data_IF_527437200129
#
_entry.id   IF_527437200129
#
_cell.length_a   1.000
_cell.length_b   1.000
_cell.length_c   1.000
_cell.angle_alpha   90.00
_cell.angle_beta   90.00
_cell.angle_gamma   90.00
#
_symmetry.space_group_name_H-M   'P 1'
#
loop_
_entity.id
_entity.type
_entity.pdbx_description
1 polymer ?
#
# COMPACT_ATOMS: atom_id res chain seq x y z
N UNK A 1 -38.61 -15.80 20.79
CA UNK A 1 -38.34 -16.25 19.44
C UNK A 1 -37.74 -17.48 19.30
N UNK A 2 -38.14 -18.73 18.80
CA UNK A 2 -36.83 -19.92 19.16
C UNK A 2 -35.59 -19.57 18.45
N UNK A 3 -34.98 -20.34 19.09
CA UNK A 3 -33.56 -20.73 19.11
C UNK A 3 -33.39 -21.61 17.93
N UNK A 4 -32.63 -21.06 16.70
CA UNK A 4 -31.98 -22.27 15.65
C UNK A 4 -32.25 -21.29 14.21
N UNK A 5 -33.20 -21.52 13.95
CA UNK A 5 -33.17 -21.42 12.49
C UNK A 5 -33.76 -19.73 11.77
N UNK A 6 -33.07 -19.03 10.87
CA UNK A 6 -33.73 -18.10 10.10
C UNK A 6 -33.04 -17.51 9.31
N UNK A 7 -31.66 -18.04 8.43
CA UNK A 7 -31.16 -17.11 7.50
C UNK A 7 -29.90 -18.46 6.64
N UNK A 8 -30.40 -18.90 5.09
CA UNK A 8 -29.53 -19.18 4.82
C UNK A 8 -29.19 -18.44 3.48
N UNK A 9 -27.75 -18.56 3.33
CA UNK A 9 -26.92 -18.19 2.31
C UNK A 9 -27.63 -18.22 1.13
N UNK A 10 -28.08 -17.38 0.61
CA UNK A 10 -28.74 -16.78 -0.76
C UNK A 10 -30.10 -16.31 -0.86
N UNK A 11 -30.69 -16.58 0.55
CA UNK A 11 -31.99 -15.89 0.84
C UNK A 11 -32.26 -14.59 0.37
N UNK A 12 -33.08 -14.19 -0.14
CA UNK A 12 -33.86 -12.70 -0.40
C UNK A 12 -34.57 -12.43 0.83
N UNK A 13 -34.00 -11.13 1.74
CA UNK A 13 -34.86 -10.98 2.90
C UNK A 13 -34.96 -9.01 3.15
N UNK A 14 -36.25 -8.77 3.37
CA UNK A 14 -36.09 -7.17 3.03
C UNK A 14 -36.01 -7.22 5.10
N UNK A 15 -35.07 -6.35 5.43
CA UNK A 15 -35.15 -5.90 6.73
C UNK A 15 -36.16 -4.36 7.16
N UNK A 16 -36.20 -4.11 7.88
CA UNK A 16 -37.04 -3.30 8.30
C UNK A 16 -36.49 -2.69 9.81
N UNK A 17 -35.94 -1.54 9.67
CA UNK A 17 -35.12 -1.11 10.89
C UNK A 17 -35.63 -0.63 11.68
N UNK A 18 -35.83 -0.09 13.17
CA UNK A 18 -36.26 0.65 14.28
C UNK A 18 -36.26 1.91 13.64
N UNK A 19 -36.30 2.52 12.43
CA UNK A 19 -36.21 3.87 12.27
C UNK A 19 -37.07 3.56 10.78
N UNK A 20 -37.75 2.48 10.46
CA UNK A 20 -38.93 2.61 9.49
C UNK A 20 -37.76 2.15 7.95
N UNK A 21 -36.64 2.44 7.96
CA UNK A 21 -35.86 2.12 6.97
C UNK A 21 -35.64 0.80 6.48
N UNK A 22 -36.42 0.40 5.35
CA UNK A 22 -35.83 -1.33 4.35
C UNK A 22 -34.94 -1.15 3.96
N UNK A 23 -34.52 -2.48 4.12
CA UNK A 23 -33.58 -2.46 3.52
C UNK A 23 -33.17 -3.96 2.91
N UNK A 24 -33.22 -4.42 1.49
CA UNK A 24 -33.78 -5.68 0.92
C UNK A 24 -31.80 -5.92 0.60
N UNK A 25 -31.96 -7.14 -0.08
CA UNK A 25 -30.66 -8.09 -0.01
C UNK A 25 -30.67 -9.66 -0.11
N UNK A 26 -29.28 -10.10 -0.60
CA UNK A 26 -29.31 -11.71 -0.77
C UNK A 26 -28.49 -11.49 0.59
N UNK A 27 -28.47 -12.64 1.49
CA UNK A 27 -28.05 -12.72 2.76
C UNK A 27 -26.63 -13.86 1.78
N UNK A 28 -25.40 -12.94 2.26
CA UNK A 28 -24.21 -13.48 1.95
C UNK A 28 -23.61 -14.20 3.50
N UNK A 29 -24.03 -13.97 4.48
CA UNK A 29 -23.01 -14.31 5.88
C UNK A 29 -23.73 -13.94 6.85
N UNK A 30 -24.24 -14.75 8.29
CA UNK A 30 -24.00 -13.84 9.11
C UNK A 30 -22.86 -14.42 10.05
N UNK A 31 -23.32 -13.53 11.02
CA UNK A 31 -22.28 -13.34 12.86
C UNK A 31 -23.31 -13.61 13.56
N UNK A 32 -23.65 -14.51 14.37
CA UNK A 32 -24.69 -15.21 15.44
C UNK A 32 -24.00 -14.47 16.80
N UNK A 33 -22.88 -14.48 17.42
CA UNK A 33 -22.47 -13.98 18.63
C UNK A 33 -22.62 -12.24 18.04
N UNK A 34 -22.28 -11.43 17.17
CA UNK A 34 -22.65 -10.46 17.13
C UNK A 34 -24.05 -9.35 16.28
N UNK A 35 -24.74 -10.83 16.10
CA UNK A 35 -26.09 -10.67 15.92
C UNK A 35 -26.02 -9.68 14.57
N UNK A 36 -24.93 -9.65 13.31
CA UNK A 36 -25.00 -8.92 12.33
C UNK A 36 -25.31 -10.18 10.83
N UNK A 37 -26.24 -9.38 10.25
CA UNK A 37 -26.61 -10.00 8.97
C UNK A 37 -25.99 -9.19 7.72
N UNK A 38 -25.16 -9.60 6.66
CA UNK A 38 -24.74 -9.13 6.01
C UNK A 38 -25.49 -9.39 4.45
N UNK A 39 -25.67 -8.74 3.96
CA UNK A 39 -26.69 -8.29 2.79
C UNK A 39 -25.74 -8.16 1.63
N UNK A 40 -26.11 -8.14 0.34
CA UNK A 40 -25.88 -8.28 -0.75
C UNK A 40 -26.55 -7.45 -1.75
N UNK A 41 -26.69 -6.39 -2.01
CA UNK A 41 -27.36 -5.30 -3.43
C UNK A 41 -26.80 -4.67 -4.33
N UNK A 42 -27.46 -5.50 -5.39
CA UNK A 42 -26.91 -4.43 -6.81
C UNK A 42 -26.39 -2.80 -6.50
N UNK A 43 -25.46 -2.75 -6.90
CA UNK A 43 -24.85 -1.09 -6.79
C UNK A 43 -25.39 -0.22 -6.80
N UNK A 44 -25.48 0.35 -5.91
CA UNK A 44 -26.44 1.81 -6.36
C UNK A 44 -25.44 3.18 -6.91
N UNK A 45 -24.16 2.98 -7.83
CA UNK A 45 -23.78 3.36 -8.50
C UNK A 45 -23.75 3.09 -9.72
N UNK A 46 -24.61 2.07 -9.76
CA UNK A 46 -25.58 1.43 -11.23
C UNK A 46 -24.21 0.67 -12.37
N UNK A 47 -23.05 0.29 -11.48
CA UNK A 47 -22.04 -0.19 -11.90
C UNK A 47 -22.49 -1.88 -12.07
N UNK A 48 -22.73 -2.59 -13.66
CA UNK A 48 -23.42 -4.44 -13.09
C UNK A 48 -22.40 -4.99 -12.72
N UNK A 49 -20.78 -4.77 -12.72
CA UNK A 49 -19.60 -5.37 -11.93
C UNK A 49 -19.36 -5.30 -10.54
N UNK A 50 -20.20 -4.18 -10.07
CA UNK A 50 -20.33 -4.43 -8.63
C UNK A 50 -21.42 -4.68 -7.63
N UNK A 51 -21.13 -4.84 -6.24
CA UNK A 51 -22.35 -5.07 -5.42
C UNK A 51 -22.40 -4.09 -4.15
N UNK A 52 -23.02 -3.65 -3.65
CA UNK A 52 -23.07 -2.92 -2.26
C UNK A 52 -23.19 -3.85 -1.28
N UNK A 53 -22.40 -4.21 -0.32
CA UNK A 53 -22.72 -5.00 0.95
C UNK A 53 -22.70 -3.98 1.81
N UNK A 54 -24.10 -4.72 2.88
CA UNK A 54 -24.52 -4.17 3.71
C UNK A 54 -24.64 -4.98 5.05
N UNK A 55 -24.14 -4.23 6.43
CA UNK A 55 -24.35 -4.97 7.63
C UNK A 55 -25.30 -4.58 8.18
N UNK A 56 -26.48 -5.25 8.60
CA UNK A 56 -27.39 -4.62 9.18
C UNK A 56 -27.18 -5.87 10.56
N UNK A 57 -26.99 -4.68 11.65
CA UNK A 57 -27.05 -5.20 13.08
C UNK A 57 -28.56 -5.63 13.56
N UNK A 58 -29.25 -6.95 13.58
CA UNK A 58 -30.23 -7.32 13.83
C UNK A 58 -30.88 -7.07 15.35
N UNK A 59 -30.12 -6.14 16.25
CA UNK A 59 -30.67 -5.66 17.81
C UNK A 59 -31.18 -4.05 16.89
N UNK A 60 -31.27 -3.37 15.83
CA UNK A 60 -31.47 -2.52 15.14
C UNK A 60 -33.07 -2.64 14.28
N UNK A 61 -32.88 -4.15 14.23
CA UNK A 61 -34.43 -4.54 13.40
C UNK A 61 -35.33 -5.03 13.87
N UNK A 62 -36.65 -4.41 13.63
CA UNK A 62 -37.80 -4.61 14.03
C UNK A 62 -38.48 -5.55 13.11
N UNK A 63 -38.35 -5.54 12.02
CA UNK A 63 -39.26 -6.86 11.12
C UNK A 63 -38.08 -7.45 10.45
N UNK A 64 -38.19 -8.79 9.89
CA UNK A 64 -37.51 -9.47 8.37
C UNK A 64 -38.46 -10.51 8.11
N UNK A 65 -38.33 -9.66 6.54
CA UNK A 65 -39.52 -10.53 5.92
C UNK A 65 -38.36 -11.24 4.52
N UNK A 66 -39.09 -12.50 4.04
CA UNK A 66 -38.60 -13.48 2.97
C UNK A 66 -39.19 -12.80 1.95
N UNK A 67 -38.64 -12.82 0.90
CA UNK A 67 -38.87 -12.33 -0.87
C UNK A 67 -38.74 -13.54 -1.26
N UNK A 68 -40.09 -14.62 -1.26
CA UNK A 68 -40.07 -15.76 -2.09
C UNK A 68 -40.37 -15.76 -3.58
N UNK A 69 -40.52 -14.30 -4.05
CA UNK A 69 -40.46 -14.20 -5.35
C UNK A 69 -39.26 -14.35 -6.31
N UNK A 70 -37.93 -14.45 -5.40
CA UNK A 70 -36.69 -14.79 -6.13
C UNK A 70 -36.62 -15.67 -6.75
N UNK A 71 -36.04 -15.71 -8.45
CA UNK A 71 -35.88 -17.02 -8.94
C UNK A 71 -34.75 -17.64 -8.21
N UNK A 72 -34.92 -18.78 -7.81
CA UNK A 72 -33.58 -19.65 -7.36
C UNK A 72 -32.57 -19.49 -8.50
N UNK A 73 -31.39 -18.83 -7.95
CA UNK A 73 -30.78 -18.48 -9.07
C UNK A 73 -29.07 -19.68 -8.52
N UNK A 74 -29.03 -20.51 -9.47
CA UNK A 74 -27.53 -21.26 -9.49
C UNK A 74 -26.56 -20.58 -8.69
N UNK A 75 -26.53 -21.26 -7.51
CA UNK A 75 -25.30 -20.43 -7.03
C UNK A 75 -23.98 -20.78 -7.74
N UNK A 76 -23.52 -19.47 -8.90
CA UNK A 76 -22.07 -19.53 -9.26
C UNK A 76 -21.38 -20.29 -8.34
N UNK A 77 -20.42 -21.46 -9.01
CA UNK A 77 -19.49 -22.18 -8.67
C UNK A 77 -18.15 -21.39 -8.13
N UNK A 78 -17.32 -21.31 -6.55
CA UNK A 78 -16.67 -20.64 -6.11
C UNK A 78 -15.62 -19.86 -7.40
N UNK A 79 -15.32 -19.13 -7.38
CA UNK A 79 -14.10 -18.50 -8.16
C UNK A 79 -12.63 -19.46 -7.45
N UNK A 80 -11.99 -20.01 -8.84
CA UNK A 80 -10.14 -20.24 -8.43
C UNK A 80 -9.39 -19.33 -7.83
N UNK A 81 -9.09 -19.60 -6.63
CA UNK A 81 -8.60 -18.59 -6.23
C UNK A 81 -7.05 -18.76 -7.01
N UNK A 82 -6.36 -17.85 -7.24
CA UNK A 82 -4.88 -18.04 -7.77
C UNK A 82 -3.96 -17.71 -7.27
N UNK A 83 -3.64 -19.10 -6.90
CA UNK A 83 -2.38 -19.18 -5.26
C UNK A 83 -1.09 -18.49 -5.84
N UNK A 84 -0.82 -18.58 -7.74
CA UNK A 84 0.60 -18.35 -8.01
C UNK A 84 0.78 -16.63 -7.52
N UNK A 85 -0.84 -16.04 -7.82
CA UNK A 85 -0.53 -14.30 -7.90
C UNK A 85 -0.38 -14.12 -6.38
N UNK A 86 -1.23 -14.71 -5.44
CA UNK A 86 -0.97 -14.71 -3.48
C UNK A 86 0.53 -14.81 -3.18
N UNK A 87 1.06 -15.72 -3.90
CA UNK A 87 2.76 -16.12 -3.97
C UNK A 87 3.40 -15.37 -3.88
N UNK A 88 3.15 -14.32 -5.10
CA UNK A 88 3.70 -13.69 -5.69
C UNK A 88 3.83 -12.23 -5.06
N UNK A 89 2.56 -12.33 -4.71
CA UNK A 89 2.23 -10.77 -3.92
C UNK A 89 3.09 -11.00 -2.00
N UNK A 90 2.80 -12.07 -1.28
CA UNK A 90 3.36 -12.52 -0.21
C UNK A 90 4.81 -12.34 -0.27
N UNK A 91 5.91 -12.81 -1.49
CA UNK A 91 7.12 -12.74 -1.38
C UNK A 91 7.46 -11.27 -2.16
N UNK A 92 7.02 -10.96 -2.72
CA UNK A 92 6.95 -9.38 -2.80
C UNK A 92 7.32 -8.44 -1.72
N UNK A 93 5.80 -8.36 -0.76
CA UNK A 93 5.31 -7.35 0.43
C UNK A 93 6.52 -8.35 1.87
N UNK A 94 7.22 -9.56 1.30
CA UNK A 94 8.20 -9.82 2.61
C UNK A 94 9.68 -9.08 1.86
N UNK A 95 9.89 -8.85 0.58
CA UNK A 95 11.32 -8.42 -0.19
C UNK A 95 11.06 -6.63 0.42
N UNK A 96 10.44 -5.84 -0.18
CA UNK A 96 9.91 -5.24 -0.07
C UNK A 96 10.33 -4.49 2.17
N UNK A 97 9.18 -5.48 2.95
CA UNK A 97 9.77 -4.88 4.44
C UNK A 97 11.23 -5.44 4.64
N UNK A 98 11.83 -6.59 4.16
CA UNK A 98 13.49 -6.57 4.26
C UNK A 98 13.88 -5.57 3.64
N UNK A 99 13.59 -5.47 2.53
CA UNK A 99 14.40 -3.76 1.77
C UNK A 99 14.28 -2.18 2.58
N UNK A 100 12.91 -2.76 2.92
CA UNK A 100 12.99 -1.14 3.76
C UNK A 100 13.58 -0.74 5.09
N UNK A 101 13.99 -2.27 6.23
CA UNK A 101 14.80 -2.25 7.15
C UNK A 101 16.18 -1.97 7.22
N UNK A 102 16.19 -2.85 5.75
CA UNK A 102 17.99 -2.50 5.65
C UNK A 102 18.53 -1.47 4.96
N UNK A 103 17.74 -0.61 4.02
CA UNK A 103 18.15 0.66 3.70
C UNK A 103 18.01 2.18 4.54
N UNK A 104 17.73 1.86 6.16
CA UNK A 104 17.66 3.04 6.91
C UNK A 104 19.16 2.52 7.50
N UNK A 105 20.07 3.29 7.44
CA UNK A 105 21.63 3.43 8.16
C UNK A 105 20.94 3.75 9.68
N UNK A 106 21.81 3.19 10.38
CA UNK A 106 22.14 4.07 11.98
C UNK A 106 23.15 4.65 12.01
N UNK A 107 22.89 6.13 12.96
CA UNK A 107 23.60 6.96 13.26
C UNK A 107 24.23 7.63 11.92
N UNK A 108 23.44 7.63 10.65
CA UNK A 108 24.24 8.46 9.53
C UNK A 108 23.32 9.82 9.12
N UNK A 109 23.33 10.98 8.62
CA UNK A 109 22.98 12.01 8.29
C UNK A 109 22.03 12.07 7.30
N UNK A 110 20.38 12.97 7.27
CA UNK A 110 19.18 12.32 6.90
C UNK A 110 20.29 13.11 4.88
N UNK A 111 21.17 13.15 5.22
CA UNK A 111 21.96 13.71 3.47
C UNK A 111 22.45 12.11 2.91
N UNK A 112 22.89 11.90 3.93
CA UNK A 112 23.75 10.08 3.77
C UNK A 112 22.63 9.51 3.20
N UNK A 113 21.60 9.01 3.93
CA UNK A 113 20.23 8.74 3.94
C UNK A 113 19.60 8.54 2.26
N UNK A 114 19.71 10.11 2.09
CA UNK A 114 18.83 10.81 0.72
C UNK A 114 19.93 9.90 -0.16
N UNK A 115 21.50 10.14 -0.14
CA UNK A 115 22.75 9.60 -1.30
C UNK A 115 22.10 8.16 -1.09
N UNK A 116 22.20 7.56 -0.14
CA UNK A 116 22.37 6.08 -0.52
C UNK A 116 20.94 5.66 -1.35
N UNK A 117 19.78 6.19 -0.68
CA UNK A 117 18.50 5.97 -1.81
C UNK A 117 18.64 6.16 -3.17
N UNK A 118 19.40 7.46 -3.32
CA UNK A 118 19.02 7.36 -5.08
C UNK A 118 20.31 6.40 -5.58
N UNK A 119 21.52 6.03 -4.93
CA UNK A 119 22.52 5.20 -5.51
C UNK A 119 21.43 3.49 -5.63
N UNK A 120 20.63 3.22 -4.59
CA UNK A 120 19.59 2.11 -4.28
C UNK A 120 18.62 2.03 -6.12
N UNK A 121 18.53 3.15 -6.58
CA UNK A 121 17.84 3.23 -7.94
C UNK A 121 18.21 3.11 -8.76
N UNK A 122 19.16 3.23 -8.72
CA UNK A 122 20.31 3.36 -10.21
C UNK A 122 21.36 1.53 -10.53
N UNK A 123 21.35 1.28 -8.97
CA UNK A 123 22.28 -0.04 -8.76
C UNK A 123 21.90 -1.15 -7.96
N UNK A 124 21.27 -2.23 -8.03
CA UNK A 124 20.32 -2.87 -7.06
C UNK A 124 20.93 -3.67 -6.00
N UNK A 125 22.46 -3.63 -5.68
CA UNK A 125 23.31 -3.87 -5.06
C UNK A 125 23.52 -3.06 -4.09
N UNK A 126 22.90 -2.75 -2.37
CA UNK A 126 23.65 -1.55 -1.94
C UNK A 126 23.38 -1.49 -0.53
N UNK A 127 24.04 -1.09 0.42
CA UNK A 127 24.34 -1.88 2.11
C UNK A 127 24.88 -0.93 2.53
N UNK A 128 24.65 -0.50 3.95
CA UNK A 128 25.21 -0.13 4.69
C UNK A 128 26.29 -1.18 5.62
N UNK A 129 27.39 -0.89 5.74
CA UNK A 129 28.21 -1.39 6.68
C UNK A 129 28.43 -0.10 7.76
N UNK A 130 27.96 -0.54 8.89
CA UNK A 130 27.98 0.97 9.78
C UNK A 130 27.61 2.25 9.44
N UNK A 131 28.58 2.77 8.89
CA UNK A 131 27.90 4.29 8.35
C UNK A 131 28.04 4.23 6.96
N UNK A 132 28.98 3.46 6.42
CA UNK A 132 29.54 3.63 5.03
C UNK A 132 28.64 2.83 4.11
N UNK A 133 28.80 3.70 2.79
CA UNK A 133 27.31 2.99 1.66
C UNK A 133 28.71 1.93 1.07
N UNK A 134 28.10 0.75 0.97
CA UNK A 134 28.78 -0.60 0.07
C UNK A 134 27.71 -0.78 -1.40
N UNK A 135 28.81 -0.59 -2.21
CA UNK A 135 28.12 -0.68 -3.48
C UNK A 135 28.70 -2.29 -4.18
N UNK A 136 28.09 -3.08 -4.25
CA UNK A 136 28.60 -4.07 -5.10
C UNK A 136 29.93 -5.16 -4.91
N UNK A 137 29.67 -4.27 -3.03
CA UNK A 137 31.23 -5.15 -2.29
C UNK A 137 32.52 -4.67 -3.23
N UNK A 138 32.36 -3.51 -4.22
CA UNK A 138 33.91 -3.54 -4.55
C UNK A 138 33.85 -1.84 -4.51
N UNK A 139 33.04 -1.04 -4.40
CA UNK A 139 32.83 -0.20 -3.84
C UNK A 139 32.59 0.65 -2.89
N UNK A 140 32.81 1.49 -1.82
CA UNK A 140 32.77 1.73 -0.71
C UNK A 140 32.59 3.80 -0.57
N UNK A 141 31.88 4.48 -0.12
CA UNK A 141 31.66 5.79 0.18
C UNK A 141 31.56 6.11 1.58
N UNK A 142 32.75 6.55 2.61
CA UNK A 142 32.73 6.96 3.61
C UNK A 142 32.39 8.51 3.90
N UNK A 143 31.84 8.47 5.12
CA UNK A 143 32.28 10.26 5.40
C UNK A 143 32.62 11.00 4.82
N UNK A 144 32.54 12.25 4.60
CA UNK A 144 31.34 13.04 4.50
C UNK A 144 30.47 12.60 3.15
N UNK A 145 30.95 11.58 2.74
CA UNK A 145 30.26 11.17 1.74
C UNK A 145 30.25 11.80 -0.02
N UNK A 146 31.42 12.60 -0.17
CA UNK A 146 31.52 13.37 -0.96
C UNK A 146 32.24 12.60 -2.66
N UNK A 147 32.57 13.16 -3.60
CA UNK A 147 33.14 12.30 -4.49
C UNK A 147 34.26 11.87 -4.06
N UNK A 148 35.15 12.78 -3.42
CA UNK A 148 36.46 12.16 -3.07
C UNK A 148 36.65 11.17 -2.42
N UNK A 149 35.50 10.83 -1.49
CA UNK A 149 35.48 9.82 -0.35
C UNK A 149 34.93 8.20 -0.88
N UNK A 150 34.67 8.04 -2.33
CA UNK A 150 34.49 7.14 -2.79
C UNK A 150 35.70 6.18 -2.95
N UNK A 151 36.11 5.21 -2.84
CA UNK A 151 37.12 4.21 -2.66
C UNK A 151 36.98 3.20 -3.43
N UNK A 152 37.59 2.46 -4.02
CA UNK A 152 37.41 1.13 -4.45
C UNK A 152 38.24 0.25 -5.81
N UNK A 153 38.36 -0.36 -6.59
CA UNK A 153 39.35 -1.21 -7.14
C UNK A 153 39.89 0.38 -8.44
N UNK A 154 41.02 0.49 -8.73
CA UNK A 154 41.16 1.62 -9.75
C UNK A 154 40.81 0.87 -11.52
N UNK A 155 40.15 1.95 -12.09
CA UNK A 155 39.57 1.55 -13.28
C UNK A 155 38.89 0.86 -13.67
N UNK A 156 37.90 0.40 -11.92
CA UNK A 156 36.69 -0.52 -11.70
C UNK A 156 35.82 1.07 -12.47
N UNK A 157 35.23 0.77 -13.63
CA UNK A 157 33.78 1.06 -14.44
C UNK A 157 32.50 1.29 -12.88
N UNK A 158 32.62 0.75 -12.30
CA UNK A 158 31.70 0.87 -10.76
C UNK A 158 31.98 1.99 -10.16
N UNK A 159 33.14 2.06 -9.77
CA UNK A 159 34.13 3.48 -9.04
C UNK A 159 33.49 4.31 -9.79
N UNK A 160 33.76 4.56 -11.08
CA UNK A 160 33.83 6.03 -12.12
C UNK A 160 32.24 6.39 -12.29
N UNK A 161 31.47 5.21 -12.36
CA UNK A 161 29.83 5.58 -12.08
C UNK A 161 29.39 5.74 -11.02
N UNK A 162 29.87 5.88 -9.95
CA UNK A 162 29.19 5.45 -8.50
C UNK A 162 29.38 7.61 -8.24
N UNK A 163 31.00 7.52 -8.61
CA UNK A 163 31.40 8.82 -8.71
C UNK A 163 30.88 10.00 -8.90
N UNK A 164 30.29 9.92 -10.48
CA UNK A 164 28.97 10.53 -11.10
C UNK A 164 27.54 10.69 -10.37
N UNK A 165 27.29 9.64 -10.34
CA UNK A 165 26.05 9.29 -8.98
C UNK A 165 25.51 10.53 -7.85
N UNK A 166 27.08 10.43 -7.37
CA UNK A 166 27.35 10.98 -6.26
C UNK A 166 27.41 12.75 -6.74
N UNK A 167 28.00 12.83 -7.37
CA UNK A 167 27.99 14.58 -7.91
C UNK A 167 27.21 14.76 -8.72
N UNK A 168 26.22 14.46 -9.05
CA UNK A 168 25.16 14.46 -10.04
C UNK A 168 24.21 14.98 -8.89
N UNK A 169 23.85 14.15 -7.25
CA UNK A 169 22.85 14.18 -6.57
C UNK A 169 23.53 15.30 -5.73
N UNK A 170 24.69 15.90 -5.61
CA UNK A 170 25.17 17.19 -4.91
C UNK A 170 24.85 18.19 -5.92
N UNK A 171 25.03 18.10 -7.07
CA UNK A 171 24.72 19.44 -8.20
C UNK A 171 22.99 19.74 -8.12
N UNK A 172 22.34 18.26 -8.07
CA UNK A 172 20.54 18.23 -8.27
C UNK A 172 20.31 19.16 -6.74
N UNK A 173 20.69 18.69 -5.58
CA UNK A 173 20.48 19.21 -4.24
C UNK A 173 20.56 21.05 -4.36
N UNK A 174 21.82 21.42 -5.04
CA UNK A 174 22.46 22.80 -5.06
C UNK A 174 21.28 24.01 -5.66
N UNK A 175 20.42 22.85 -6.52
CA UNK A 175 20.14 23.47 -8.04
C UNK A 175 17.78 23.58 -6.76
N UNK A 176 18.00 22.65 -6.03
CA UNK A 176 16.63 22.83 -5.32
C UNK A 176 16.68 24.01 -4.35
N UNK A 177 17.51 23.95 -3.75
CA UNK A 177 18.01 24.64 -2.38
C UNK A 177 17.79 25.92 -3.34
N UNK A 178 18.39 26.78 -4.44
CA UNK A 178 18.34 27.87 -5.26
C UNK A 178 16.72 27.99 -5.71
N UNK A 179 16.18 29.02 -4.84
CA UNK A 179 15.25 30.22 -5.33
C UNK A 179 14.63 30.94 -3.80
N UNK A 180 15.38 32.02 -3.88
CA UNK A 180 15.12 33.12 -3.41
C UNK A 180 16.06 34.36 -2.70
N UNK A 181 16.95 34.51 -3.37
CA UNK A 181 17.73 35.95 -2.68
C UNK A 181 18.14 36.74 -4.07
N UNK A 182 17.30 38.00 -4.34
CA UNK A 182 18.08 39.29 -4.65
C UNK A 182 17.14 39.98 -5.96
N UNK A 183 16.29 40.88 -5.37
CA UNK A 183 16.02 41.78 -6.01
C UNK A 183 15.77 42.74 -5.14
N UNK A 184 16.73 43.66 -4.43
CA UNK A 184 16.98 44.68 -3.22
C UNK A 184 16.80 45.97 -4.72
N UNK A 185 15.66 46.43 -4.31
CA UNK A 185 14.94 47.44 -4.98
C UNK A 185 15.91 48.80 -4.72
N UNK A 186 17.08 49.35 -4.78
CA UNK A 186 17.37 50.84 -4.39
C UNK A 186 17.77 51.89 -5.78
N UNK A 187 17.29 52.81 -6.34
CA UNK A 187 17.36 54.10 -6.39
C UNK A 187 16.24 55.05 -6.48
N UNK A 188 16.35 55.62 -5.56
CA UNK A 188 15.68 57.25 -5.47
C UNK A 188 16.40 57.99 -6.83
N UNK A 189 15.78 58.52 -6.84
CA UNK A 189 15.78 60.22 -7.34
C UNK A 189 14.80 61.20 -8.15
#
# INVERSE_FOLDING_TARGET
>A
MADGDCFNIGMILTCTTCRGQKINGEVVAFDYDARLLILKSPSSSGKPSLNDIQLVNLKCVTDITEDKKAPEKEIPPLSNLNLNKLTTRLRQATDDKLRQVNYKGIGVTPQAQKLFLVITKTINEVKWDGQDIVILDTVTIKPPYEVGNCSGKEGDNTLTHVRKIVDKFYRDQESRESPASTSSTNSSS
#
